data_IF_657631473314
#
_entry.id   IF_657631473314
#
_cell.length_a   1.000
_cell.length_b   1.000
_cell.length_c   1.000
_cell.angle_alpha   90.00
_cell.angle_beta   90.00
_cell.angle_gamma   90.00
#
_symmetry.space_group_name_H-M   'P 1'
#
loop_
_entity.id
_entity.type
_entity.pdbx_description
1 polymer ?
#
# COMPACT_ATOMS: atom_id res chain seq x y z
N UNK A 1 -31.91 -52.87 -15.25
CA UNK A 1 -31.75 -51.88 -14.05
C UNK A 1 -29.97 -51.38 -14.18
N UNK A 2 -29.05 -52.24 -14.97
CA UNK A 2 -27.56 -51.72 -14.93
C UNK A 2 -27.62 -49.97 -15.25
N UNK A 3 -27.98 -49.65 -16.33
CA UNK A 3 -28.05 -48.37 -16.94
C UNK A 3 -28.40 -47.45 -16.45
N UNK A 4 -29.63 -47.51 -15.47
CA UNK A 4 -29.86 -46.41 -14.70
C UNK A 4 -28.96 -46.19 -13.37
N UNK A 5 -28.39 -47.38 -13.29
CA UNK A 5 -27.09 -47.02 -12.19
C UNK A 5 -26.27 -46.13 -12.40
N UNK A 6 -25.69 -46.27 -14.11
CA UNK A 6 -24.34 -45.70 -14.29
C UNK A 6 -25.44 -44.11 -14.82
N UNK A 7 -26.78 -43.79 -15.33
CA UNK A 7 -26.95 -43.08 -15.39
C UNK A 7 -27.08 -41.64 -13.95
N UNK A 8 -27.78 -42.70 -12.92
CA UNK A 8 -27.39 -41.81 -11.77
C UNK A 8 -25.89 -41.52 -11.29
N UNK A 9 -24.63 -42.23 -11.57
CA UNK A 9 -23.58 -41.77 -11.35
C UNK A 9 -23.05 -41.31 -12.04
N UNK A 10 -23.53 -40.81 -13.20
CA UNK A 10 -23.08 -39.50 -14.37
C UNK A 10 -23.57 -38.09 -13.67
N UNK A 11 -24.97 -38.30 -12.96
CA UNK A 11 -25.72 -37.14 -12.82
C UNK A 11 -25.41 -36.67 -11.59
N UNK A 12 -24.88 -37.61 -10.61
CA UNK A 12 -24.25 -37.06 -8.93
C UNK A 12 -22.78 -36.53 -9.91
N UNK A 13 -22.09 -37.15 -10.83
CA UNK A 13 -20.87 -36.38 -10.76
C UNK A 13 -20.72 -35.08 -11.63
N UNK A 14 -21.85 -34.86 -12.69
CA UNK A 14 -22.10 -33.55 -13.21
C UNK A 14 -22.17 -32.32 -12.05
N UNK A 15 -22.98 -33.06 -11.16
CA UNK A 15 -24.08 -32.30 -10.18
C UNK A 15 -23.00 -31.62 -8.91
N UNK A 16 -21.76 -32.58 -8.44
CA UNK A 16 -20.42 -32.38 -8.18
C UNK A 16 -19.35 -31.23 -8.85
N UNK A 17 -19.59 -31.52 -10.10
CA UNK A 17 -18.24 -30.62 -10.97
C UNK A 17 -19.00 -28.61 -11.20
N UNK A 18 -20.20 -28.90 -11.35
CA UNK A 18 -20.92 -27.82 -11.29
C UNK A 18 -20.71 -27.33 -9.58
N UNK A 19 -21.33 -27.85 -8.66
CA UNK A 19 -20.95 -27.20 -7.58
C UNK A 19 -19.97 -26.29 -7.09
N UNK A 20 -18.35 -27.17 -7.32
CA UNK A 20 -17.27 -26.96 -7.62
C UNK A 20 -16.73 -26.02 -8.23
N UNK A 21 -17.33 -25.65 -9.30
CA UNK A 21 -17.12 -24.55 -10.38
C UNK A 21 -17.86 -23.39 -9.94
N UNK A 22 -19.23 -23.34 -9.39
CA UNK A 22 -19.70 -22.13 -8.71
C UNK A 22 -19.04 -21.71 -7.64
N UNK A 23 -18.50 -22.83 -6.88
CA UNK A 23 -17.68 -22.24 -5.31
C UNK A 23 -16.34 -21.66 -5.59
N UNK A 24 -15.71 -22.06 -7.03
CA UNK A 24 -14.49 -21.52 -7.13
C UNK A 24 -15.16 -20.03 -7.79
N UNK A 25 -15.81 -20.13 -8.38
CA UNK A 25 -16.17 -18.68 -9.32
C UNK A 25 -16.97 -17.33 -8.18
N UNK A 26 -17.06 -18.20 -7.07
CA UNK A 26 -17.58 -17.19 -6.11
C UNK A 26 -16.07 -16.52 -5.02
N UNK A 27 -15.66 -17.55 -5.15
CA UNK A 27 -13.96 -17.15 -4.26
C UNK A 27 -12.87 -16.29 -4.77
N UNK A 28 -13.20 -16.73 -6.36
CA UNK A 28 -12.84 -16.07 -6.99
C UNK A 28 -12.47 -14.79 -7.20
N UNK A 29 -13.86 -13.95 -6.88
CA UNK A 29 -14.57 -13.01 -6.92
C UNK A 29 -13.92 -12.18 -5.68
N UNK A 30 -14.09 -12.61 -4.23
CA UNK A 30 -13.61 -12.48 -2.96
C UNK A 30 -12.04 -12.00 -3.33
N UNK A 31 -11.28 -13.32 -4.01
CA UNK A 31 -9.85 -12.87 -3.86
C UNK A 31 -9.33 -11.52 -4.71
N UNK A 32 -10.00 -11.55 -5.78
CA UNK A 32 -9.81 -10.38 -7.00
C UNK A 32 -10.11 -9.06 -5.67
N UNK A 33 -11.22 -8.74 -5.07
CA UNK A 33 -11.32 -7.80 -4.76
C UNK A 33 -10.74 -7.37 -3.87
N UNK A 34 -10.01 -8.49 -2.64
CA UNK A 34 -9.16 -8.68 -1.98
C UNK A 34 -7.76 -8.39 -2.75
N UNK A 35 -7.18 -8.59 -3.82
CA UNK A 35 -6.25 -8.04 -4.15
C UNK A 35 -5.79 -6.78 -4.72
N UNK A 36 -7.32 -6.20 -5.41
CA UNK A 36 -7.51 -4.66 -5.75
C UNK A 36 -7.47 -4.02 -4.55
N UNK A 37 -8.10 -4.08 -3.58
CA UNK A 37 -8.12 -3.20 -2.40
C UNK A 37 -6.26 -3.35 -1.81
N UNK A 38 -5.53 -4.35 -1.34
CA UNK A 38 -4.23 -4.29 -1.43
C UNK A 38 -3.39 -4.03 -2.14
N UNK A 39 -3.43 -3.79 -3.58
CA UNK A 39 -2.96 -3.22 -4.40
C UNK A 39 -3.04 -1.52 -4.14
N UNK A 40 -4.10 -0.98 -4.13
CA UNK A 40 -4.54 0.37 -4.10
C UNK A 40 -3.75 1.01 -2.18
N UNK A 41 -4.05 0.34 -1.52
CA UNK A 41 -3.10 0.64 -0.39
C UNK A 41 -1.58 0.29 -0.41
N UNK A 42 -1.06 -0.63 -1.35
CA UNK A 42 0.41 -0.43 -1.15
C UNK A 42 0.63 0.55 -2.15
N UNK A 43 -0.10 1.18 -3.10
CA UNK A 43 0.16 2.34 -3.66
C UNK A 43 0.22 3.39 -3.33
N UNK A 44 -0.90 3.98 -2.21
CA UNK A 44 -0.97 4.65 -1.44
C UNK A 44 0.04 5.09 -0.44
N UNK A 45 0.37 3.54 0.06
CA UNK A 45 1.73 3.67 1.19
C UNK A 45 3.16 4.06 0.75
N UNK A 46 3.37 3.80 -1.05
CA UNK A 46 4.40 4.26 -1.31
C UNK A 46 4.52 5.60 -1.79
N UNK A 47 2.81 6.21 -1.97
CA UNK A 47 3.11 7.56 -1.99
C UNK A 47 3.04 8.41 -0.49
N UNK A 48 2.60 7.45 0.37
CA UNK A 48 3.30 8.39 1.79
C UNK A 48 4.06 8.09 1.97
N UNK A 49 5.36 7.53 1.60
CA UNK A 49 6.03 6.88 2.35
C UNK A 49 7.54 8.31 1.40
N UNK A 50 6.95 8.88 0.00
CA UNK A 50 7.74 9.63 -0.92
C UNK A 50 7.71 10.91 -0.29
N UNK A 51 6.33 11.34 0.25
CA UNK A 51 6.27 12.53 0.64
C UNK A 51 6.56 12.54 2.41
N UNK A 52 6.82 11.41 2.37
CA UNK A 52 7.86 11.47 3.89
C UNK A 52 8.87 11.80 3.25
N UNK A 53 9.60 10.94 2.81
CA UNK A 53 11.05 11.40 2.08
C UNK A 53 11.40 12.55 1.80
N UNK A 54 10.23 13.09 0.72
CA UNK A 54 10.76 14.57 0.57
C UNK A 54 10.46 15.67 1.69
N UNK A 55 9.44 15.68 2.35
CA UNK A 55 9.11 16.56 3.76
C UNK A 55 10.37 16.40 4.44
N UNK A 56 11.20 15.13 4.91
CA UNK A 56 11.88 15.26 5.29
C UNK A 56 13.86 15.09 4.56
N UNK A 57 13.34 15.95 4.14
CA UNK A 57 14.53 16.06 3.25
C UNK A 57 15.14 17.74 3.83
N UNK A 58 16.57 17.24 3.95
CA UNK A 58 17.09 18.45 4.91
C UNK A 58 17.30 20.15 3.80
N UNK A 59 17.19 19.45 2.49
CA UNK A 59 17.19 20.48 1.80
C UNK A 59 15.78 21.32 1.85
N UNK A 60 14.36 20.34 1.47
CA UNK A 60 13.43 21.04 1.56
C UNK A 60 12.94 21.94 3.05
N UNK A 61 13.26 21.41 3.97
CA UNK A 61 13.54 21.94 5.25
C UNK A 61 14.34 23.15 5.26
N UNK A 62 15.64 22.96 4.89
CA UNK A 62 16.14 24.46 4.66
C UNK A 62 16.21 25.38 4.23
N UNK A 63 15.44 25.31 2.98
CA UNK A 63 15.04 25.69 1.69
C UNK A 63 13.18 26.61 2.57
N UNK A 64 12.42 26.06 3.39
CA UNK A 64 11.59 26.47 3.30
C UNK A 64 11.77 27.51 4.87
N UNK A 65 13.09 27.07 5.51
CA UNK A 65 13.33 28.12 6.63
C UNK A 65 13.84 29.39 6.07
N UNK A 66 14.93 29.22 5.10
CA UNK A 66 15.35 30.28 4.53
C UNK A 66 13.99 31.58 3.89
N UNK A 67 13.19 30.64 3.38
CA UNK A 67 12.40 31.62 1.85
C UNK A 67 11.36 32.13 3.40
N UNK A 68 10.48 31.60 4.20
CA UNK A 68 9.58 32.11 5.32
C UNK A 68 9.83 32.60 6.69
N UNK A 69 11.61 31.99 6.83
CA UNK A 69 11.60 32.57 8.30
C UNK A 69 13.46 33.37 8.51
N UNK A 70 13.21 33.74 7.12
CA UNK A 70 14.79 34.47 7.02
C UNK A 70 16.16 33.65 7.31
N UNK A 71 15.59 32.69 7.81
CA UNK A 71 16.77 31.77 8.24
C UNK A 71 18.17 31.61 7.30
N UNK A 72 19.17 32.38 7.04
CA UNK A 72 20.24 32.12 6.25
C UNK A 72 21.35 31.93 7.06
N UNK A 73 21.85 30.37 6.90
CA UNK A 73 23.10 29.27 6.99
C UNK A 73 24.48 30.27 7.49
N UNK A 74 24.08 30.62 8.78
CA UNK A 74 25.27 31.77 9.38
C UNK A 74 26.35 30.65 8.97
N UNK A 75 27.69 31.29 8.38
CA UNK A 75 29.13 30.80 8.11
C UNK A 75 29.44 30.89 9.43
N UNK A 76 30.21 30.05 9.81
CA UNK A 76 30.96 29.38 11.27
C UNK A 76 32.09 30.76 11.89
N UNK A 77 32.24 31.95 11.05
CA UNK A 77 32.98 32.54 11.35
C UNK A 77 32.46 33.95 11.43
N UNK A 78 31.06 34.00 11.45
CA UNK A 78 29.74 35.10 12.09
C UNK A 78 29.62 34.48 13.15
N UNK A 79 29.41 33.82 13.90
CA UNK A 79 29.16 33.40 15.21
C UNK A 79 29.98 34.21 16.74
N UNK A 80 29.46 34.93 16.85
CA UNK A 80 30.15 35.50 18.33
C UNK A 80 29.39 34.68 19.47
N UNK A 81 30.53 34.01 20.19
CA UNK A 81 29.43 33.22 21.56
C UNK A 81 29.91 34.25 22.82
N UNK A 82 28.83 35.26 22.79
CA UNK A 82 29.01 35.98 24.47
C UNK A 82 28.37 34.55 25.22
N UNK A 83 29.96 34.17 25.99
CA UNK A 83 29.93 33.84 27.30
C UNK A 83 29.17 34.59 28.55
N UNK A 84 28.37 34.12 28.89
CA UNK A 84 27.95 35.26 29.90
C UNK A 84 28.28 35.55 31.02
N UNK A 85 29.15 36.80 31.19
CA UNK A 85 29.82 36.83 32.44
C UNK A 85 28.91 36.74 33.70
N UNK A 86 29.15 35.81 34.95
CA UNK A 86 28.49 35.51 36.20
C UNK A 86 29.15 36.45 37.33
#
# INVERSE_FOLDING_TARGET
>A
MKYVGWLLIFFVFAFIMISIHIGIARSGRVISQLQNEVAIKEARNQYEELEISRLSSPQEVTQFAEQNLGMVEVKPHQVIVLEGTK
#
